data_IF_413977200558
#
_entry.id   IF_413977200558
#
_cell.length_a   1.000
_cell.length_b   1.000
_cell.length_c   1.000
_cell.angle_alpha   90.00
_cell.angle_beta   90.00
_cell.angle_gamma   90.00
#
_symmetry.space_group_name_H-M   'P 1'
#
loop_
_entity.id
_entity.type
_entity.pdbx_description
1 polymer ?
#
# COMPACT_ATOMS: atom_id res chain seq x y z
N UNK A 1 -7.35 11.35 -4.52
CA UNK A 1 -6.72 10.49 -3.00
C UNK A 1 -6.93 9.28 -2.93
N UNK A 2 -6.14 7.93 -2.76
CA UNK A 2 -6.64 6.91 -1.98
C UNK A 2 -7.22 6.61 -0.80
N UNK A 3 -8.26 6.57 -0.46
CA UNK A 3 -8.59 6.24 0.92
C UNK A 3 -8.10 4.93 1.81
N UNK A 4 -6.88 4.79 2.35
CA UNK A 4 -6.03 3.80 2.81
C UNK A 4 -7.39 3.79 4.16
N UNK A 5 -7.66 2.68 4.94
CA UNK A 5 -8.55 2.46 6.08
C UNK A 5 -7.41 1.34 6.58
N UNK A 6 -7.41 1.28 7.66
CA UNK A 6 -6.44 0.14 8.23
C UNK A 6 -7.97 -0.78 9.04
N UNK A 7 -7.01 -1.73 10.25
CA UNK A 7 -7.87 -3.02 10.26
C UNK A 7 -9.03 -2.54 11.34
N UNK A 8 -8.86 -1.63 11.37
CA UNK A 8 -10.05 -0.58 12.87
C UNK A 8 -11.09 0.17 11.86
N UNK A 9 -11.44 0.63 10.89
CA UNK A 9 -11.66 1.06 10.48
C UNK A 9 -12.11 2.55 10.15
N UNK A 10 -10.38 2.99 10.11
CA UNK A 10 -10.48 4.18 10.30
C UNK A 10 -9.46 4.96 9.25
N UNK A 11 -10.51 5.86 8.96
CA UNK A 11 -9.47 6.65 7.76
C UNK A 11 -8.59 7.12 7.83
N UNK A 12 -7.40 6.50 7.55
CA UNK A 12 -6.09 6.99 7.09
C UNK A 12 -5.93 8.41 6.36
N UNK A 13 -6.01 9.66 6.67
CA UNK A 13 -5.94 10.77 6.04
C UNK A 13 -4.71 10.59 4.80
N UNK A 14 -5.21 10.82 3.69
CA UNK A 14 -4.34 11.19 2.42
C UNK A 14 -2.90 11.22 2.88
N UNK A 15 -1.84 10.33 2.91
CA UNK A 15 -0.49 11.21 2.59
C UNK A 15 0.33 11.27 1.19
N UNK A 16 -0.72 11.44 0.54
CA UNK A 16 -0.55 12.03 -1.08
C UNK A 16 -0.76 13.10 -1.48
N UNK A 17 0.28 14.06 -0.72
CA UNK A 17 0.20 15.66 -1.29
C UNK A 17 1.97 15.85 -1.44
N UNK A 18 2.42 15.39 -2.06
CA UNK A 18 3.92 15.73 -2.11
C UNK A 18 3.95 15.51 -4.05
N UNK A 19 3.01 16.59 -4.52
CA UNK A 19 3.60 16.75 -6.11
C UNK A 19 4.80 17.54 -7.08
N UNK A 20 5.85 17.15 -6.84
CA UNK A 20 6.49 17.18 -7.58
C UNK A 20 7.38 18.69 -7.22
N UNK A 21 8.37 18.90 -6.62
CA UNK A 21 9.28 20.05 -6.89
C UNK A 21 10.58 19.19 -7.15
N UNK A 22 11.56 19.64 -8.44
CA UNK A 22 12.89 18.86 -8.46
C UNK A 22 13.89 20.22 -7.86
N UNK A 23 14.39 19.51 -6.97
CA UNK A 23 15.99 19.48 -6.18
C UNK A 23 16.51 18.75 -6.55
N UNK A 24 17.96 18.92 -7.04
CA UNK A 24 19.47 17.87 -7.64
C UNK A 24 19.57 17.58 -6.16
N UNK A 25 19.85 16.12 -6.37
CA UNK A 25 21.07 15.66 -5.54
C UNK A 25 21.10 15.66 -4.18
N UNK A 26 20.58 14.07 -3.59
CA UNK A 26 20.28 13.83 -1.96
C UNK A 26 18.60 13.66 -1.42
N UNK A 27 17.54 13.81 -2.35
CA UNK A 27 16.70 13.85 -1.90
C UNK A 27 16.31 12.36 -2.54
N UNK A 28 16.80 11.63 -3.53
CA UNK A 28 16.57 10.54 -3.93
C UNK A 28 16.25 9.14 -2.84
N UNK A 29 17.32 9.16 -1.87
CA UNK A 29 17.37 8.02 -1.47
C UNK A 29 15.96 8.30 -0.36
N UNK A 30 16.47 9.56 0.41
CA UNK A 30 14.67 9.17 1.59
C UNK A 30 13.49 9.68 1.25
N UNK A 31 13.30 10.21 -0.49
CA UNK A 31 12.12 10.10 -1.43
C UNK A 31 11.75 8.12 -1.91
N UNK A 32 12.74 7.07 -1.86
CA UNK A 32 12.96 5.53 -1.93
C UNK A 32 12.71 5.23 -0.78
N UNK A 33 13.02 5.62 0.43
CA UNK A 33 12.48 5.07 1.49
C UNK A 33 11.14 4.99 2.11
N UNK A 34 10.64 6.42 1.64
CA UNK A 34 9.35 7.12 2.22
C UNK A 34 8.53 6.36 1.68
N UNK A 35 8.97 6.28 0.29
CA UNK A 35 7.73 5.22 -1.31
C UNK A 35 7.95 3.67 -0.29
N UNK A 36 9.29 2.94 -0.02
CA UNK A 36 8.90 2.31 -0.08
C UNK A 36 8.21 1.56 2.04
N UNK A 37 8.10 2.34 2.69
CA UNK A 37 7.40 2.17 4.12
C UNK A 37 5.80 2.52 3.79
N UNK A 38 5.79 3.71 2.65
CA UNK A 38 4.36 3.60 2.33
C UNK A 38 3.42 2.05 1.82
N UNK A 39 4.40 1.80 0.69
CA UNK A 39 3.84 0.60 -0.35
C UNK A 39 4.10 -0.67 0.79
N UNK A 40 4.72 -0.94 1.56
CA UNK A 40 4.45 -1.80 2.83
C UNK A 40 3.85 -1.83 3.42
N UNK A 41 3.22 -0.72 3.98
CA UNK A 41 2.28 -0.08 4.72
C UNK A 41 0.77 -0.71 4.33
N UNK A 42 0.92 -0.76 3.18
CA UNK A 42 -0.39 -0.61 2.11
C UNK A 42 -0.23 -1.95 2.20
N UNK A 43 0.77 -2.89 1.05
CA UNK A 43 0.41 -4.15 1.40
C UNK A 43 0.01 -5.17 2.71
N UNK A 44 0.66 -3.93 3.40
CA UNK A 44 0.46 -4.82 5.43
C UNK A 44 -1.25 -4.61 5.73
N UNK A 45 -1.98 -3.53 5.63
CA UNK A 45 -3.52 -3.56 5.27
C UNK A 45 -4.08 -4.53 4.58
N UNK A 46 -3.68 -4.95 3.53
CA UNK A 46 -4.26 -6.64 3.03
C UNK A 46 -3.92 -7.73 3.31
N UNK A 47 -2.85 -7.76 3.29
CA UNK A 47 -1.68 -9.08 4.02
C UNK A 47 -0.99 -9.47 5.11
N UNK A 48 -1.32 -8.32 6.05
CA UNK A 48 -0.71 -8.24 7.65
C UNK A 48 -1.25 -9.08 8.44
N UNK A 49 -2.36 -9.95 7.79
CA UNK A 49 -2.88 -10.90 8.94
C UNK A 49 -2.01 -12.17 8.53
N UNK A 50 -1.56 -12.23 7.78
CA UNK A 50 -0.58 -13.56 7.13
C UNK A 50 0.97 -13.60 7.89
N UNK A 51 1.38 -12.48 8.14
CA UNK A 51 2.47 -12.52 9.43
C UNK A 51 2.83 -12.98 10.63
N UNK A 52 3.74 -13.47 11.16
CA UNK A 52 3.87 -13.76 12.35
C UNK A 52 3.40 -12.25 13.11
N UNK A 53 3.03 -12.68 14.37
CA UNK A 53 2.71 -11.52 15.01
C UNK A 53 4.44 -10.30 15.75
N UNK A 54 5.39 -10.98 15.76
CA UNK A 54 6.60 -10.44 15.65
C UNK A 54 6.97 -9.74 14.14
N UNK A 55 6.14 -10.35 13.26
CA UNK A 55 6.66 -9.50 11.79
C UNK A 55 6.12 -8.36 11.66
N UNK A 56 4.69 -8.73 11.96
CA UNK A 56 3.54 -7.62 12.43
C UNK A 56 3.90 -6.16 13.12
N UNK A 57 4.65 -6.42 14.53
CA UNK A 57 5.18 -5.82 15.21
C UNK A 57 6.24 -4.81 14.81
N UNK A 58 6.99 -5.53 14.49
CA UNK A 58 8.19 -4.89 13.75
C UNK A 58 7.73 -4.15 12.40
N UNK A 59 7.04 -3.91 11.69
CA UNK A 59 6.48 -3.82 10.42
C UNK A 59 5.39 -2.31 11.04
N UNK A 60 4.86 -2.71 11.79
CA UNK A 60 4.06 -1.57 12.57
C UNK A 60 5.22 -0.03 13.07
N UNK A 61 6.11 -0.86 13.95
CA UNK A 61 6.69 -0.14 14.29
C UNK A 61 7.71 0.84 12.99
N UNK A 62 7.99 0.49 12.38
CA UNK A 62 9.13 0.58 11.12
C UNK A 62 7.86 1.51 10.40
N UNK A 63 6.81 1.45 10.39
CA UNK A 63 5.77 1.91 8.89
C UNK A 63 4.86 3.21 9.50
N UNK A 64 4.85 2.91 10.83
CA UNK A 64 3.82 3.43 11.08
C UNK A 64 4.28 4.82 12.30
N UNK A 65 5.31 4.27 13.42
CA UNK A 65 5.78 4.93 14.02
C UNK A 65 7.34 5.21 13.84
N UNK A 66 7.34 5.72 12.66
CA UNK A 66 8.58 5.91 11.70
C UNK A 66 9.94 5.48 12.61
N UNK A 67 10.01 4.21 13.25
CA UNK A 67 11.04 4.06 14.35
C UNK A 67 12.38 3.60 13.44
N UNK A 68 13.90 3.25 13.24
CA UNK A 68 14.95 3.45 13.38
C UNK A 68 14.95 1.66 13.44
N UNK A 69 15.97 1.01 12.50
CA UNK A 69 16.00 -0.39 13.51
C UNK A 69 16.96 -0.92 14.53
N UNK A 70 17.32 0.10 14.94
CA UNK A 70 18.08 0.24 15.93
C UNK A 70 17.34 0.33 17.31
N UNK A 71 16.00 1.36 17.47
CA UNK A 71 14.99 1.78 18.40
C UNK A 71 14.21 0.55 18.16
N UNK A 72 13.59 0.40 17.04
CA UNK A 72 13.02 -1.16 17.07
C UNK A 72 13.59 -2.34 17.68
N UNK A 73 15.11 -2.17 17.67
CA UNK A 73 15.74 -4.03 18.17
C UNK A 73 15.63 -3.67 19.92
N UNK A 74 15.44 -2.00 20.63
CA UNK A 74 15.53 -1.86 21.44
C UNK A 74 14.14 -2.33 22.40
N UNK A 75 13.12 -1.93 21.47
CA UNK A 75 11.38 -1.85 21.98
C UNK A 75 10.96 -3.38 21.72
N UNK A 76 11.38 -4.46 20.61
CA UNK A 76 11.68 -5.60 20.98
C UNK A 76 11.88 -6.53 21.85
N UNK A 77 13.41 -5.81 21.74
CA UNK A 77 14.41 -7.22 22.66
C UNK A 77 14.98 -8.18 21.78
N UNK A 78 15.36 -7.46 20.73
CA UNK A 78 16.34 -8.37 20.27
C UNK A 78 17.33 -7.82 19.39
N UNK A 79 18.14 -8.22 18.26
CA UNK A 79 19.65 -7.46 17.96
C UNK A 79 18.83 -6.52 16.84
N UNK A 80 19.77 -5.56 16.26
CA UNK A 80 19.52 -4.60 15.04
C UNK A 80 19.50 -5.64 14.56
N UNK A 81 20.20 -6.23 13.82
CA UNK A 81 20.35 -7.05 12.64
C UNK A 81 19.30 -8.38 12.68
N UNK A 82 19.16 -8.79 13.76
CA UNK A 82 17.26 -9.84 13.78
C UNK A 82 16.15 -8.36 13.69
N UNK A 83 16.24 -8.02 14.03
CA UNK A 83 14.99 -6.21 13.12
C UNK A 83 15.10 -6.61 11.77
N UNK A 84 15.97 -6.11 11.03
CA UNK A 84 16.43 -6.35 10.02
C UNK A 84 15.98 -7.64 9.22
N UNK A 85 16.25 -8.43 9.65
CA UNK A 85 15.63 -9.44 8.82
C UNK A 85 14.47 -9.72 9.15
N UNK A 86 13.96 -9.88 9.84
CA UNK A 86 12.48 -9.51 9.97
C UNK A 86 11.92 -8.96 9.34
N UNK A 87 11.81 -7.96 9.32
CA UNK A 87 11.39 -6.94 8.57
C UNK A 87 11.79 -7.01 6.85
N UNK A 88 12.89 -7.50 6.67
CA UNK A 88 13.19 -7.76 4.95
C UNK A 88 11.84 -9.24 4.67
N UNK A 89 12.05 -10.46 5.77
CA UNK A 89 10.93 -11.41 5.63
C UNK A 89 9.50 -11.40 5.79
N UNK A 90 9.11 -10.11 6.43
CA UNK A 90 7.87 -9.78 6.37
C UNK A 90 7.95 -9.25 4.97
N UNK A 91 9.00 -8.17 4.42
CA UNK A 91 8.37 -7.50 3.44
C UNK A 91 8.36 -8.48 2.04
N UNK A 92 9.31 -9.32 1.90
CA UNK A 92 9.91 -10.48 1.16
C UNK A 92 7.74 -11.11 0.66
N UNK A 93 7.41 -11.36 2.08
CA UNK A 93 6.49 -12.72 2.27
C UNK A 93 5.33 -11.61 1.78
N UNK A 94 4.95 -10.20 1.80
CA UNK A 94 3.68 -9.26 1.42
C UNK A 94 3.94 -8.98 -0.18
N UNK A 95 5.46 -8.98 -0.63
CA UNK A 95 5.17 -8.38 -2.40
C UNK A 95 4.93 -9.85 -3.23
N UNK A 96 5.33 -11.99 -2.04
CA UNK A 96 5.28 -12.76 -2.65
C UNK A 96 3.46 -12.88 -2.85
N UNK A 97 2.98 -12.37 -1.67
CA UNK A 97 1.18 -12.50 -1.46
C UNK A 97 0.75 -11.65 -2.95
N UNK A 98 1.44 -10.57 -3.28
CA UNK A 98 0.96 -9.81 -4.28
C UNK A 98 0.54 -10.00 -5.09
N UNK A 99 2.14 -10.75 -5.42
CA UNK A 99 2.46 -11.05 -7.11
C UNK A 99 1.54 -12.26 -7.25
N UNK A 100 0.63 -13.07 -6.79
CA UNK A 100 0.03 -14.05 -6.45
C UNK A 100 -1.15 -13.50 -6.46
N UNK A 101 -1.67 -12.82 -5.70
CA UNK A 101 -3.11 -12.50 -5.79
C UNK A 101 -3.36 -10.80 -6.50
N UNK A 102 -2.62 -10.57 -6.69
CA UNK A 102 -3.04 -8.72 -7.15
C UNK A 102 -4.19 -7.75 -6.26
N UNK A 103 -4.28 -8.34 -5.22
CA UNK A 103 -5.37 -7.52 -4.66
C UNK A 103 -5.18 -6.19 -4.04
N UNK A 104 -4.06 -5.78 -3.79
CA UNK A 104 -3.69 -4.26 -3.45
C UNK A 104 -3.82 -3.96 -4.36
N UNK A 105 -3.41 -4.05 -5.57
CA UNK A 105 -2.97 -3.44 -6.92
C UNK A 105 -4.13 -3.13 -7.99
N UNK A 106 -4.99 -4.47 -7.55
CA UNK A 106 -6.63 -3.51 -7.72
C UNK A 106 -7.37 -3.06 -7.20
N UNK A 107 -7.19 -2.85 -6.03
CA UNK A 107 -8.35 -1.92 -5.14
C UNK A 107 -7.19 -0.30 -4.88
N UNK A 108 -5.87 -0.78 -5.68
CA UNK A 108 -5.52 0.91 -6.59
C UNK A 108 -6.09 1.35 -7.53
N UNK A 109 -6.24 0.44 -8.49
CA UNK A 109 -6.80 0.92 -9.64
C UNK A 109 -8.37 1.44 -9.48
N UNK A 110 -8.93 0.65 -9.08
CA UNK A 110 -10.79 0.74 -8.36
C UNK A 110 -10.72 2.21 -7.85
N UNK A 111 -9.90 2.34 -6.63
CA UNK A 111 -9.75 3.57 -5.72
C UNK A 111 -9.37 5.06 -6.81
N UNK A 112 -8.26 4.85 -7.88
CA UNK A 112 -7.78 5.85 -8.59
C UNK A 112 -9.68 6.07 -9.74
N UNK A 113 -9.56 5.22 -10.22
CA UNK A 113 -11.06 5.59 -10.65
C UNK A 113 -12.25 5.95 -10.32
N UNK A 114 -12.61 5.80 -8.77
CA UNK A 114 -12.93 6.21 -7.94
C UNK A 114 -13.18 7.89 -8.06
N UNK A 115 -12.26 8.60 -7.56
CA UNK A 115 -11.39 9.98 -7.59
C UNK A 115 -11.63 10.37 -8.74
N UNK A 116 -10.73 9.52 -10.14
CA UNK A 116 -10.63 9.99 -11.57
C UNK A 116 -13.05 10.31 -12.07
N UNK A 117 -13.45 9.45 -11.68
CA UNK A 117 -15.17 9.66 -11.69
C UNK A 117 -15.41 10.81 -10.88
N UNK A 118 -15.46 11.06 -9.34
CA UNK A 118 -15.42 11.68 -9.10
C UNK A 118 -15.30 12.95 -9.36
N UNK A 119 -14.54 13.59 -9.61
CA UNK A 119 -13.70 14.82 -10.39
C UNK A 119 -14.54 14.73 -11.61
N UNK A 120 -14.66 14.14 -12.16
CA UNK A 120 -15.11 13.99 -13.66
C UNK A 120 -16.87 14.94 -13.45
N UNK A 121 -17.26 14.20 -12.26
CA UNK A 121 -18.69 14.67 -11.69
C UNK A 121 -18.78 15.75 -11.24
N UNK A 122 -18.08 16.25 -10.47
CA UNK A 122 -17.80 17.96 -10.34
C UNK A 122 -17.85 18.50 -11.06
N UNK A 123 -16.62 18.59 -12.44
CA UNK A 123 -16.67 19.12 -13.56
C UNK A 123 -18.03 19.05 -14.59
N UNK A 124 -18.61 17.99 -14.03
CA UNK A 124 -20.14 17.88 -14.94
C UNK A 124 -20.09 17.05 -16.92
N UNK A 125 -18.92 16.45 -16.71
CA UNK A 125 -18.31 15.73 -17.40
C UNK A 125 -18.93 14.49 -17.27
N UNK A 126 -20.44 13.99 -17.32
CA UNK A 126 -21.21 13.03 -16.80
C UNK A 126 -20.42 11.77 -17.90
N UNK A 127 -20.57 11.88 -19.02
CA UNK A 127 -20.03 10.70 -20.38
C UNK A 127 -18.79 10.07 -19.51
N UNK A 128 -17.40 11.29 -19.43
CA UNK A 128 -16.42 10.74 -18.84
C UNK A 128 -16.29 9.81 -17.50
N UNK A 129 -17.39 10.35 -16.31
CA UNK A 129 -17.92 9.57 -15.37
C UNK A 129 -18.57 8.16 -15.36
N UNK A 130 -19.18 7.99 -16.40
CA UNK A 130 -19.79 7.05 -16.52
C UNK A 130 -18.99 5.51 -17.30
N UNK A 131 -17.91 5.91 -17.95
CA UNK A 131 -17.04 5.66 -19.02
C UNK A 131 -15.75 5.15 -17.88
N UNK A 132 -15.61 6.01 -16.83
CA UNK A 132 -14.75 5.33 -15.81
C UNK A 132 -15.13 4.31 -14.76
N UNK A 133 -16.57 4.61 -14.71
CA UNK A 133 -17.28 3.52 -13.80
C UNK A 133 -17.64 2.36 -14.49
N UNK A 134 -17.84 2.37 -15.73
CA UNK A 134 -18.31 1.29 -16.38
C UNK A 134 -16.42 0.07 -16.31
N UNK A 135 -15.09 0.87 -16.84
CA UNK A 135 -13.71 0.45 -16.54
C UNK A 135 -13.98 -0.08 -15.21
N UNK A 136 -13.97 0.38 -14.07
CA UNK A 136 -14.21 -0.33 -12.99
C UNK A 136 -15.00 -1.58 -12.53
N UNK A 137 -15.94 -1.59 -12.96
CA UNK A 137 -16.82 -2.72 -13.10
C UNK A 137 -16.26 -4.10 -14.06
N UNK A 138 -15.72 -3.47 -14.94
CA UNK A 138 -14.57 -5.12 -15.55
C UNK A 138 -13.21 -5.01 -15.53
N UNK A 139 -12.85 -4.73 -14.08
CA UNK A 139 -12.00 -4.65 -13.15
C UNK A 139 -12.18 -6.03 -13.00
N UNK A 140 -13.40 -6.18 -11.90
CA UNK A 140 -14.16 -7.31 -11.09
C UNK A 140 -14.00 -8.61 -12.28
N UNK A 141 -14.46 -8.10 -13.59
CA UNK A 141 -14.77 -9.48 -14.29
C UNK A 141 -13.74 -10.34 -15.16
N UNK A 142 -12.79 -9.78 -15.01
CA UNK A 142 -11.77 -10.24 -15.93
C UNK A 142 -10.73 -11.25 -15.66
N UNK A 143 -11.13 -11.41 -14.23
CA UNK A 143 -10.35 -12.83 -13.61
C UNK A 143 -11.22 -13.73 -13.28
N UNK A 144 -12.61 -13.46 -13.36
CA UNK A 144 -13.15 -14.62 -12.97
C UNK A 144 -13.44 -15.63 -14.14
N UNK A 145 -12.81 -14.95 -15.28
CA UNK A 145 -12.69 -15.80 -16.49
C UNK A 145 -11.26 -17.01 -16.51
N UNK A 146 -10.13 -16.44 -15.67
CA UNK A 146 -9.13 -17.52 -16.06
C UNK A 146 -9.04 -18.31 -14.64
N UNK A 147 -9.78 -18.46 -13.78
CA UNK A 147 -9.71 -19.46 -12.58
C UNK A 147 -10.15 -20.76 -12.82
N UNK A 148 -9.90 -21.45 -14.21
CA UNK A 148 -10.00 -22.66 -14.19
C UNK A 148 -9.43 -23.92 -13.40
N UNK A 149 -10.28 -23.85 -12.40
CA UNK A 149 -9.55 -25.06 -11.55
C UNK A 149 -9.85 -26.08 -11.66
N UNK A 150 -8.66 -26.80 -12.50
CA UNK A 150 -8.49 -28.60 -12.65
C UNK A 150 -7.42 -28.78 -11.76
#
# INVERSE_FOLDING_TARGET
MPIVYNNTGVRLKSLTRCRNRSFAGGVNMVKEDLNRKVDLAFLAAFYGGMLTEKQRRILSLYCEEDLSLGEIAEEVGISRQAAHESLTRAAEKLSEMESALGVAERFRKIDSGLESALDALNCKDYPRAESLLKEMLTIETEESSDRSWR
#
